data_IF_204089076108
#
_entry.id   IF_204089076108
#
_cell.length_a   1.000
_cell.length_b   1.000
_cell.length_c   1.000
_cell.angle_alpha   90.00
_cell.angle_beta   90.00
_cell.angle_gamma   90.00
#
_symmetry.space_group_name_H-M   'P 1'
#
loop_
_entity.id
_entity.type
_entity.pdbx_description
1 polymer ?
#
# COMPACT_ATOMS: atom_id res chain seq x y z
N UNK A 1 -11.29 -25.94 -14.48
CA UNK A 1 -10.14 -25.49 -14.10
C UNK A 1 -9.45 -25.47 -15.22
N UNK A 2 -8.40 -24.52 -15.55
CA UNK A 2 -7.83 -24.39 -17.32
C UNK A 2 -8.89 -23.69 -18.10
N UNK A 3 -10.21 -22.83 -17.76
CA UNK A 3 -10.03 -21.40 -18.58
C UNK A 3 -8.85 -20.51 -18.54
N UNK A 4 -7.80 -20.41 -19.39
CA UNK A 4 -7.73 -18.79 -19.60
C UNK A 4 -8.45 -18.29 -21.19
N UNK A 5 -9.15 -17.15 -20.65
CA UNK A 5 -9.78 -15.96 -21.46
C UNK A 5 -8.85 -15.08 -21.90
N UNK A 6 -8.60 -15.50 -23.52
CA UNK A 6 -7.91 -14.49 -24.43
C UNK A 6 -8.58 -13.32 -24.21
N UNK A 7 -8.53 -12.15 -23.06
CA UNK A 7 -8.74 -10.75 -23.25
C UNK A 7 -7.35 -10.17 -23.17
N UNK A 8 -8.12 -9.01 -24.45
CA UNK A 8 -7.18 -8.26 -24.29
C UNK A 8 -6.59 -7.30 -23.61
N UNK A 9 -5.90 -6.95 -23.76
CA UNK A 9 -5.64 -6.02 -22.07
C UNK A 9 -5.98 -4.75 -21.75
N UNK A 10 -7.08 -4.03 -22.75
CA UNK A 10 -7.64 -3.09 -22.50
C UNK A 10 -9.19 -3.59 -21.67
N UNK A 11 -9.56 -4.89 -22.01
CA UNK A 11 -10.75 -5.37 -21.12
C UNK A 11 -10.52 -6.13 -20.07
N UNK A 12 -8.90 -6.13 -19.78
CA UNK A 12 -8.49 -7.02 -18.31
C UNK A 12 -8.29 -5.99 -17.16
N UNK A 13 -7.83 -4.52 -18.06
CA UNK A 13 -8.06 -3.27 -17.35
C UNK A 13 -9.57 -3.00 -16.82
N UNK A 14 -10.54 -3.13 -17.47
CA UNK A 14 -11.64 -2.82 -17.89
C UNK A 14 -12.58 -3.79 -16.53
N UNK A 15 -12.24 -4.92 -15.81
CA UNK A 15 -12.70 -5.70 -14.81
C UNK A 15 -12.97 -6.87 -15.41
N UNK A 16 -12.62 -7.37 -16.46
CA UNK A 16 -13.06 -8.77 -16.94
C UNK A 16 -11.85 -9.81 -16.32
N UNK A 17 -10.68 -9.47 -15.54
CA UNK A 17 -9.80 -9.75 -15.30
C UNK A 17 -8.84 -8.98 -14.12
N UNK A 18 -8.12 -10.25 -13.09
CA UNK A 18 -6.98 -9.75 -12.23
C UNK A 18 -6.43 -10.23 -12.03
N UNK A 19 -5.16 -10.58 -11.92
CA UNK A 19 -4.08 -11.47 -11.72
C UNK A 19 -3.69 -11.50 -9.77
N UNK A 20 -3.40 -12.07 -9.35
CA UNK A 20 -3.30 -12.52 -8.56
C UNK A 20 -1.58 -11.56 -7.86
N UNK A 21 -1.44 -11.13 -6.38
CA UNK A 21 -0.28 -10.53 -6.10
C UNK A 21 0.91 -11.86 -5.98
N UNK A 22 0.46 -12.71 -6.35
CA UNK A 22 1.56 -14.02 -6.05
C UNK A 22 1.48 -14.57 -4.46
N UNK A 23 0.56 -14.44 -3.59
CA UNK A 23 0.14 -14.48 -2.30
C UNK A 23 -0.10 -16.08 -2.41
N UNK A 24 0.40 -16.52 -1.41
CA UNK A 24 -0.17 -18.08 -0.99
C UNK A 24 -1.37 -18.28 -0.04
N UNK A 25 -2.44 -19.04 -0.42
CA UNK A 25 -3.48 -18.57 0.62
C UNK A 25 -3.80 -19.48 2.08
N UNK A 26 -2.94 -20.02 2.27
CA UNK A 26 -2.10 -20.77 3.54
C UNK A 26 -1.69 -20.08 4.56
N UNK A 27 -1.29 -18.50 3.84
CA UNK A 27 -0.38 -17.90 4.59
C UNK A 27 -1.15 -17.01 5.65
N UNK A 28 -2.60 -17.15 4.85
CA UNK A 28 -3.69 -16.54 6.14
C UNK A 28 -3.81 -17.14 7.36
N UNK A 29 -3.12 -18.35 7.20
CA UNK A 29 -3.12 -19.18 8.84
C UNK A 29 -2.04 -18.13 9.76
N UNK A 30 -1.18 -17.95 9.53
CA UNK A 30 -0.25 -17.06 9.98
C UNK A 30 -0.79 -16.31 11.28
N UNK A 31 -0.24 -15.85 12.30
CA UNK A 31 -0.35 -14.26 12.68
C UNK A 31 -0.81 -13.33 12.12
N UNK A 32 -0.93 -12.52 12.81
CA UNK A 32 -1.92 -10.96 11.89
C UNK A 32 -0.68 -10.58 12.16
N UNK A 33 0.22 -10.56 12.49
CA UNK A 33 1.56 -9.52 12.43
C UNK A 33 2.37 -10.18 11.32
N UNK A 34 2.48 -11.38 10.72
CA UNK A 34 3.10 -11.81 9.29
C UNK A 34 2.23 -11.54 8.69
N UNK A 35 0.77 -11.95 8.75
CA UNK A 35 -0.25 -11.76 7.31
C UNK A 35 0.27 -10.23 6.52
N UNK A 36 0.15 -9.28 7.40
CA UNK A 36 0.61 -7.74 7.13
C UNK A 36 2.01 -7.64 6.77
N UNK A 37 3.19 -8.21 7.23
CA UNK A 37 4.38 -8.02 6.35
C UNK A 37 4.61 -8.80 5.05
N UNK A 38 3.97 -9.87 5.40
CA UNK A 38 3.94 -11.18 4.26
C UNK A 38 3.18 -10.45 2.77
N UNK A 39 1.69 -9.42 3.24
CA UNK A 39 0.71 -8.98 2.45
C UNK A 39 1.86 -7.62 1.54
N UNK A 40 2.68 -6.50 2.44
CA UNK A 40 3.42 -5.79 2.00
C UNK A 40 4.40 -6.49 0.78
N UNK A 41 5.21 -7.78 1.18
CA UNK A 41 6.11 -8.15 0.29
C UNK A 41 5.02 -8.62 -1.32
N UNK A 42 4.43 -9.27 -1.21
CA UNK A 42 3.52 -9.97 -1.73
C UNK A 42 3.40 -8.91 -3.21
N UNK A 43 2.67 -7.57 -2.47
CA UNK A 43 2.54 -6.65 -3.13
C UNK A 43 3.40 -5.75 -4.06
N UNK A 44 4.80 -5.63 -3.06
CA UNK A 44 6.32 -5.26 -3.56
C UNK A 44 7.06 -6.18 -4.77
N UNK A 45 6.71 -7.10 -4.70
CA UNK A 45 7.83 -8.17 -5.86
C UNK A 45 6.67 -8.50 -6.83
N UNK A 46 4.90 -8.60 -6.53
CA UNK A 46 4.08 -8.86 -7.25
C UNK A 46 4.11 -7.16 -8.42
N UNK A 47 3.98 -6.11 -7.91
CA UNK A 47 4.25 -5.01 -8.97
C UNK A 47 5.42 -5.08 -9.29
N UNK A 48 6.51 -5.52 -9.52
CA UNK A 48 7.30 -6.08 -10.70
C UNK A 48 6.56 -5.98 -12.23
N UNK A 49 6.00 -6.83 -12.28
CA UNK A 49 5.56 -7.47 -13.80
C UNK A 49 4.12 -7.03 -14.16
N UNK A 50 3.75 -6.37 -13.08
CA UNK A 50 2.28 -5.62 -13.40
C UNK A 50 2.18 -4.57 -12.78
N UNK A 51 1.25 -3.71 -12.95
CA UNK A 51 0.82 -2.05 -12.60
C UNK A 51 -0.23 -2.50 -11.69
N UNK A 52 -0.10 -1.99 -10.27
CA UNK A 52 -0.64 -2.11 -9.19
C UNK A 52 -2.35 -2.33 -9.03
N UNK A 53 -3.42 -1.45 -10.46
CA UNK A 53 -4.22 -1.68 -10.63
C UNK A 53 -4.69 -3.12 -11.69
N UNK A 54 -3.76 -3.70 -12.05
CA UNK A 54 -4.12 -5.14 -12.72
C UNK A 54 -3.59 -6.28 -11.21
N UNK A 55 -3.12 -5.88 -9.74
CA UNK A 55 -2.86 -6.95 -9.16
C UNK A 55 -4.48 -6.94 -8.06
N UNK A 56 -4.50 -7.96 -7.61
CA UNK A 56 -5.37 -8.28 -6.26
C UNK A 56 -4.67 -9.08 -5.61
N UNK A 57 -5.50 -8.59 -3.74
CA UNK A 57 -4.96 -9.56 -2.59
C UNK A 57 -6.50 -9.77 -2.29
N UNK A 58 -6.41 -10.79 -1.42
CA UNK A 58 -7.25 -11.58 -0.74
C UNK A 58 -7.13 -11.09 0.29
N UNK A 59 -8.01 -10.56 1.72
CA UNK A 59 -7.79 -10.88 2.08
C UNK A 59 -9.23 -11.10 3.73
N UNK A 60 -8.67 -12.29 4.38
CA UNK A 60 -10.20 -12.83 4.89
C UNK A 60 -10.16 -12.14 6.60
N UNK A 61 -11.27 -11.87 6.33
CA UNK A 61 -11.90 -11.36 7.90
C UNK A 61 -12.22 -12.36 8.94
N UNK A 62 -12.78 -13.23 8.66
CA UNK A 62 -13.36 -14.78 9.14
C UNK A 62 -11.96 -15.35 9.34
N UNK A 63 -11.84 -16.47 9.76
CA UNK A 63 -11.11 -17.16 10.16
C UNK A 63 -10.96 -18.28 8.82
N UNK A 64 -9.45 -18.61 8.20
CA UNK A 64 -9.54 -19.02 7.12
C UNK A 64 -8.30 -19.80 7.24
N UNK A 65 -8.15 -21.23 6.53
CA UNK A 65 -7.46 -22.39 6.61
C UNK A 65 -6.72 -22.34 7.76
N UNK A 66 -7.59 -22.42 8.94
CA UNK A 66 -7.24 -23.07 10.52
C UNK A 66 -6.57 -22.19 11.13
N UNK A 67 -5.98 -20.70 11.00
CA UNK A 67 -4.99 -20.64 11.81
C UNK A 67 -5.62 -19.79 13.08
N UNK A 68 -6.61 -20.14 13.29
CA UNK A 68 -7.41 -20.07 14.69
C UNK A 68 -7.32 -18.05 14.93
N UNK A 69 -7.54 -18.05 16.47
CA UNK A 69 -7.86 -16.52 17.03
C UNK A 69 -6.09 -15.56 16.70
N UNK A 70 -5.29 -16.14 16.73
CA UNK A 70 -4.17 -15.69 16.40
C UNK A 70 -3.88 -14.89 14.85
N UNK A 71 -4.87 -15.49 13.81
CA UNK A 71 -4.39 -15.28 12.35
C UNK A 71 -6.16 -14.73 12.14
N UNK A 72 -7.18 -14.63 13.03
CA UNK A 72 -8.68 -14.06 12.68
C UNK A 72 -8.75 -12.25 12.74
N UNK A 73 -9.44 -11.39 11.85
CA UNK A 73 -9.81 -10.26 12.28
C UNK A 73 -10.90 -10.28 12.86
N UNK A 74 -11.85 -11.09 12.56
CA UNK A 74 -13.46 -10.69 13.55
C UNK A 74 -13.31 -11.14 14.94
N UNK A 75 -13.46 -10.37 15.85
CA UNK A 75 -14.41 -9.08 15.49
C UNK A 75 -13.67 -8.00 15.26
N UNK A 76 -13.59 -7.44 14.19
CA UNK A 76 -12.93 -6.20 13.72
C UNK A 76 -12.82 -4.68 14.25
N UNK A 77 -13.74 -4.83 15.14
CA UNK A 77 -13.62 -3.79 16.66
C UNK A 77 -11.83 -4.17 17.51
N UNK A 78 -11.58 -5.21 17.72
CA UNK A 78 -10.89 -5.71 18.77
C UNK A 78 -9.05 -6.08 17.81
N UNK A 79 -9.52 -6.16 16.86
CA UNK A 79 -8.30 -6.10 15.68
C UNK A 79 -8.36 -5.09 14.58
N UNK A 80 -8.32 -3.62 15.30
CA UNK A 80 -8.56 -2.23 14.38
C UNK A 80 -6.45 -1.82 13.92
N UNK A 81 -6.00 -2.35 14.36
CA UNK A 81 -4.35 -2.32 14.13
C UNK A 81 -3.96 -3.01 12.87
N UNK A 82 -4.42 -4.62 13.01
CA UNK A 82 -4.52 -5.10 11.73
C UNK A 82 -5.09 -5.22 10.54
N UNK A 83 -6.40 -4.98 10.74
CA UNK A 83 -7.60 -4.37 9.59
C UNK A 83 -7.19 -2.81 9.47
N UNK A 84 -6.68 -1.88 10.09
CA UNK A 84 -5.72 -1.29 9.88
C UNK A 84 -5.19 -0.94 8.86
N UNK A 85 -4.13 -1.44 8.99
CA UNK A 85 -2.81 -2.15 8.35
C UNK A 85 -2.90 -2.46 7.07
N UNK A 86 -3.89 -3.56 6.96
CA UNK A 86 -4.62 -4.62 5.52
C UNK A 86 -5.21 -3.38 4.65
N UNK A 87 -6.00 -2.47 5.21
CA UNK A 87 -6.78 -1.56 4.39
C UNK A 87 -5.26 -0.70 3.57
N UNK A 88 -4.60 0.48 4.99
CA UNK A 88 -3.48 0.93 4.69
C UNK A 88 -2.67 0.76 3.08
N UNK A 89 -2.16 -0.82 3.22
CA UNK A 89 -1.12 -1.31 2.41
C UNK A 89 -2.06 -1.97 1.11
N UNK A 90 -3.24 -1.84 0.96
CA UNK A 90 -4.04 -2.37 -0.45
C UNK A 90 -4.46 -1.12 -0.94
N UNK A 91 -4.91 -0.33 -0.28
CA UNK A 91 -5.27 1.17 -0.72
C UNK A 91 -4.14 1.81 -0.92
N UNK A 92 -3.32 2.07 -0.34
CA UNK A 92 -2.12 2.91 -0.61
C UNK A 92 -0.71 2.03 -1.68
N UNK A 93 -1.28 0.93 -2.21
CA UNK A 93 -0.28 0.43 -2.97
C UNK A 93 -1.40 0.25 -4.31
N UNK A 94 -2.81 0.95 -4.31
CA UNK A 94 -3.13 1.09 -5.53
C UNK A 94 -4.02 -0.47 -6.17
N UNK A 95 -3.83 -1.43 -5.00
CA UNK A 95 -3.95 -3.09 -5.08
C UNK A 95 -5.40 -3.16 -4.71
N UNK A 96 -6.33 -4.07 -5.65
CA UNK A 96 -7.47 -4.35 -5.70
C UNK A 96 -7.68 -5.76 -4.55
N UNK A 97 -7.86 -5.19 -3.31
CA UNK A 97 -8.32 -6.51 -2.30
C UNK A 97 -9.78 -6.83 -2.45
N UNK A 98 -9.91 -7.77 -2.52
CA UNK A 98 -11.35 -8.88 -1.89
C UNK A 98 -11.30 -9.28 -0.62
N UNK A 99 -11.85 -8.34 0.58
CA UNK A 99 -12.23 -8.73 1.81
C UNK A 99 -13.07 -9.39 1.85
N UNK A 100 -12.86 -10.77 2.66
CA UNK A 100 -14.08 -11.76 2.75
C UNK A 100 -14.28 -11.46 4.26
N UNK A 101 -15.81 -11.56 4.66
CA UNK A 101 -16.39 -11.79 5.99
C UNK A 101 -17.79 -11.60 5.65
N UNK A 102 -18.49 -11.43 6.84
CA UNK A 102 -19.98 -11.60 6.59
C UNK A 102 -20.02 -9.71 6.95
N UNK A 103 -19.24 -8.77 6.77
CA UNK A 103 -19.52 -7.67 7.04
C UNK A 103 -18.03 -6.70 6.31
N UNK A 104 -18.16 -5.68 6.30
CA UNK A 104 -16.60 -4.80 6.45
C UNK A 104 -16.70 -3.82 7.96
N UNK A 105 -17.88 -3.77 8.77
CA UNK A 105 -17.23 -3.32 9.89
C UNK A 105 -18.65 -3.45 10.47
N UNK A 106 -18.65 -3.46 11.82
CA UNK A 106 -18.86 -4.41 13.06
C UNK A 106 -19.58 -3.11 14.33
N UNK A 107 -18.74 -2.21 13.82
CA UNK A 107 -18.77 -1.10 15.07
C UNK A 107 -18.71 0.37 14.63
N UNK A 108 -19.32 1.41 15.08
CA UNK A 108 -19.09 3.03 13.99
C UNK A 108 -17.27 3.23 14.05
N UNK A 109 -16.41 2.69 15.10
CA UNK A 109 -15.17 2.54 14.63
C UNK A 109 -13.98 1.99 13.81
N UNK A 110 -15.19 1.06 13.53
CA UNK A 110 -14.45 -0.07 12.08
C UNK A 110 -15.06 0.75 11.22
N UNK A 111 -16.19 0.90 10.72
CA UNK A 111 -16.66 1.77 9.98
C UNK A 111 -15.72 3.33 9.46
N UNK A 112 -15.29 4.00 10.82
CA UNK A 112 -14.68 4.92 10.63
C UNK A 112 -13.07 4.49 10.14
N UNK A 113 -12.84 3.51 10.24
CA UNK A 113 -11.54 3.15 9.87
C UNK A 113 -11.38 2.71 8.25
N UNK A 114 -12.65 2.15 8.03
CA UNK A 114 -12.88 1.70 6.78
C UNK A 114 -12.80 3.29 5.76
N UNK A 115 -13.67 3.92 6.07
CA UNK A 115 -14.14 5.29 5.66
C UNK A 115 -12.88 5.97 5.33
N UNK A 116 -11.79 5.87 6.81
CA UNK A 116 -10.45 6.93 5.97
C UNK A 116 -9.59 6.32 5.00
N UNK A 117 -9.83 5.03 5.06
CA UNK A 117 -8.87 4.46 3.80
C UNK A 117 -9.67 4.51 2.32
N UNK A 118 -10.77 4.58 2.57
CA UNK A 118 -11.42 4.45 1.27
C UNK A 118 -11.19 6.05 0.62
N UNK A 119 -11.69 7.32 1.62
CA UNK A 119 -11.54 8.71 1.44
C UNK A 119 -10.05 9.03 0.84
N UNK A 120 -9.28 8.27 1.54
CA UNK A 120 -7.61 8.18 1.18
C UNK A 120 -7.81 7.72 -0.08
N UNK A 121 -7.81 6.94 -0.54
CA UNK A 121 -7.81 6.25 -1.80
C UNK A 121 -8.45 6.97 -2.80
N UNK A 122 -9.91 7.73 -2.65
CA UNK A 122 -10.64 8.68 -3.53
C UNK A 122 -9.70 9.55 -3.63
N UNK A 123 -9.13 10.30 -2.98
CA UNK A 123 -8.57 11.65 -3.32
C UNK A 123 -7.78 11.46 -3.62
N UNK A 124 -6.83 10.59 -3.56
CA UNK A 124 -5.22 9.70 -4.53
C UNK A 124 -4.89 9.15 -5.58
N UNK A 125 -6.62 8.64 -6.55
CA UNK A 125 -6.65 7.63 -6.84
C UNK A 125 -6.20 7.42 -8.34
N UNK A 126 -5.95 9.21 -8.86
CA UNK A 126 -4.89 8.93 -10.51
C UNK A 126 -3.54 8.62 -9.69
N UNK A 127 -2.93 9.21 -8.88
CA UNK A 127 -1.39 8.54 -8.61
C UNK A 127 -1.21 7.25 -8.11
N UNK A 128 -2.23 6.16 -7.11
CA UNK A 128 -2.61 5.70 -6.57
C UNK A 128 -2.70 4.18 -7.75
N UNK A 129 -3.64 4.77 -8.88
CA UNK A 129 -3.30 3.37 -9.90
C UNK A 129 -2.38 3.68 -10.94
N UNK A 130 -1.09 4.77 -10.76
CA UNK A 130 -0.31 5.01 -11.70
C UNK A 130 1.06 3.72 -11.65
N UNK A 131 2.12 3.86 -11.68
CA UNK A 131 3.28 2.88 -12.11
C UNK A 131 4.35 3.35 -10.84
N UNK A 132 4.84 2.43 -10.26
CA UNK A 132 5.37 1.97 -8.86
C UNK A 132 6.87 2.41 -8.92
N UNK A 133 7.45 3.09 -8.00
CA UNK A 133 9.03 2.90 -8.35
C UNK A 133 9.62 1.89 -6.73
N UNK A 134 9.87 1.20 -6.95
CA UNK A 134 9.91 -0.24 -5.92
C UNK A 134 11.75 0.93 -4.68
N UNK A 135 11.14 1.13 -3.89
CA UNK A 135 12.04 2.27 -3.21
C UNK A 135 12.77 1.17 -1.79
N UNK A 136 11.97 0.69 -0.87
CA UNK A 136 12.70 -0.40 -0.01
C UNK A 136 11.76 -1.15 -0.02
N UNK A 137 12.17 -2.88 0.09
CA UNK A 137 11.25 -4.14 -0.16
C UNK A 137 11.14 -4.03 1.22
N UNK A 138 9.70 -4.51 1.72
CA UNK A 138 9.31 -5.29 3.32
C UNK A 138 10.01 -6.16 3.98
N UNK A 139 10.76 -6.18 5.09
CA UNK A 139 11.67 -7.47 5.57
C UNK A 139 11.50 -7.13 7.33
N UNK A 140 10.79 -6.50 7.28
CA UNK A 140 10.53 -6.29 9.21
C UNK A 140 11.35 -6.17 9.88
N UNK A 141 12.59 -5.36 9.17
CA UNK A 141 14.12 -4.91 10.39
C UNK A 141 13.76 -3.58 10.15
N UNK A 142 13.46 -2.22 9.28
CA UNK A 142 13.27 -0.61 9.05
C UNK A 142 11.80 -0.72 8.26
N UNK A 143 11.78 0.80 8.11
CA UNK A 143 10.88 0.60 7.15
C UNK A 143 10.70 0.61 5.96
N UNK A 144 9.54 0.40 5.30
CA UNK A 144 9.29 0.08 3.96
C UNK A 144 8.44 0.98 3.30
N UNK A 145 8.56 1.01 1.44
CA UNK A 145 8.40 2.02 1.12
C UNK A 145 8.53 1.59 -0.23
N UNK A 146 7.18 1.74 -0.70
CA UNK A 146 7.16 2.20 -2.48
C UNK A 146 6.93 3.92 -2.72
N UNK A 147 6.91 3.83 -4.03
CA UNK A 147 6.89 5.09 -4.69
C UNK A 147 5.78 5.35 -5.75
N UNK A 148 4.65 5.94 -5.94
CA UNK A 148 3.88 6.23 -6.86
C UNK A 148 4.46 7.14 -7.96
N UNK A 149 4.09 7.18 -9.07
CA UNK A 149 5.29 7.81 -10.24
C UNK A 149 4.16 8.23 -10.89
N UNK A 150 4.18 9.42 -11.60
CA UNK A 150 3.10 9.68 -12.96
C UNK A 150 3.43 10.93 -13.50
N UNK A 151 4.57 11.33 -14.46
CA UNK A 151 4.80 12.93 -15.11
C UNK A 151 3.46 13.45 -15.33
N UNK A 152 2.57 13.10 -15.69
CA UNK A 152 1.17 13.66 -16.42
C UNK A 152 0.36 14.08 -15.45
N UNK A 153 0.57 14.14 -14.05
CA UNK A 153 -0.13 14.54 -12.69
C UNK A 153 0.21 15.30 -12.64
N UNK A 154 -0.52 16.46 -11.66
CA UNK A 154 -0.50 17.14 -11.07
C UNK A 154 0.50 17.10 -9.65
N UNK A 155 -0.50 16.16 -8.90
CA UNK A 155 0.78 14.88 -8.04
C UNK A 155 1.85 14.11 -8.51
N UNK A 156 2.78 14.18 -8.81
CA UNK A 156 3.44 14.05 -9.54
C UNK A 156 3.92 12.29 -9.33
N UNK A 157 4.06 12.47 -7.49
CA UNK A 157 4.33 11.26 -7.11
C UNK A 157 3.68 10.84 -5.36
N UNK A 158 3.16 9.95 -5.20
CA UNK A 158 2.61 9.40 -4.06
C UNK A 158 3.72 8.42 -3.20
N UNK A 159 4.42 8.95 -2.44
CA UNK A 159 5.32 7.67 -1.40
C UNK A 159 4.40 7.49 0.07
N UNK A 160 3.92 6.10 -0.43
CA UNK A 160 3.64 4.99 1.09
C UNK A 160 5.18 4.66 1.92
N UNK A 161 4.88 5.07 3.29
CA UNK A 161 6.29 4.75 3.93
C UNK A 161 5.44 4.03 5.21
N UNK A 162 5.90 2.60 5.83
CA UNK A 162 5.25 1.81 6.79
C UNK A 162 6.49 1.55 8.13
N UNK A 163 6.31 1.35 8.51
CA UNK A 163 7.26 0.77 10.13
C UNK A 163 6.39 -0.19 10.67
N UNK A 164 7.17 -1.30 10.55
CA UNK A 164 6.25 -2.89 10.94
C UNK A 164 7.10 -2.50 12.40
N UNK A 165 7.81 -1.93 12.67
CA UNK A 165 8.98 -2.29 14.26
C UNK A 165 7.54 -2.28 15.19
N UNK A 166 7.71 -2.33 16.54
CA UNK A 166 7.16 -2.28 17.55
C UNK A 166 7.98 -0.87 18.43
N UNK A 167 8.44 0.10 17.77
CA UNK A 167 9.06 0.87 18.53
C UNK A 167 9.18 2.54 16.89
N UNK A 168 9.67 3.60 17.43
CA UNK A 168 9.38 4.57 16.86
C UNK A 168 10.52 4.23 16.18
N UNK A 169 10.69 4.80 14.45
CA UNK A 169 11.85 4.73 13.62
C UNK A 169 12.34 5.73 12.82
N UNK A 170 13.41 6.54 12.83
CA UNK A 170 13.43 7.73 12.79
C UNK A 170 15.15 7.71 11.30
N UNK A 171 14.43 8.07 10.08
CA UNK A 171 15.30 7.85 9.03
C UNK A 171 15.55 8.80 7.80
N UNK A 172 16.44 9.34 7.21
CA UNK A 172 16.45 9.77 6.07
C UNK A 172 16.03 9.04 5.08
N UNK A 173 15.03 9.50 4.55
CA UNK A 173 14.36 8.87 3.41
C UNK A 173 14.47 9.26 1.95
N UNK A 174 15.48 8.36 1.55
CA UNK A 174 15.63 9.17 -0.28
C UNK A 174 14.85 8.45 -1.19
N UNK A 175 14.20 9.49 -1.92
CA UNK A 175 13.45 8.92 -3.16
C UNK A 175 13.82 9.55 -4.42
N UNK A 176 13.65 8.39 -5.01
CA UNK A 176 14.20 8.59 -6.44
C UNK A 176 13.15 9.35 -7.29
N UNK A 177 13.11 10.63 -7.66
CA UNK A 177 12.01 11.12 -8.23
C UNK A 177 12.39 11.58 -9.76
N UNK A 178 13.09 10.47 -10.24
CA UNK A 178 13.33 11.06 -12.13
C UNK A 178 12.56 10.42 -12.68
N UNK A 179 11.67 9.63 -12.73
CA UNK A 179 10.32 9.72 -13.06
C UNK A 179 9.41 10.18 -13.61
N UNK A 180 9.28 11.13 -11.84
CA UNK A 180 7.86 11.96 -11.64
C UNK A 180 8.20 13.14 -12.72
N UNK A 181 9.54 13.67 -13.52
CA UNK A 181 10.06 14.72 -14.51
C UNK A 181 10.21 15.83 -13.81
N UNK A 182 10.50 15.84 -12.96
CA UNK A 182 10.65 16.55 -12.14
C UNK A 182 11.95 16.97 -12.40
N UNK A 183 12.75 18.56 -12.24
CA UNK A 183 14.04 18.61 -12.71
C UNK A 183 14.79 19.17 -11.37
N UNK A 184 14.74 20.36 -11.14
CA UNK A 184 15.33 21.42 -10.23
C UNK A 184 14.87 20.98 -8.56
N UNK A 185 13.37 21.12 -8.40
CA UNK A 185 12.88 21.15 -7.31
C UNK A 185 11.74 20.32 -6.95
N UNK A 186 11.79 19.54 -5.99
CA UNK A 186 10.19 18.75 -5.35
C UNK A 186 9.26 19.92 -4.66
N UNK A 187 8.17 20.13 -4.54
CA UNK A 187 7.41 20.32 -3.10
C UNK A 187 6.89 19.26 -2.59
N UNK A 188 6.94 19.07 -1.19
CA UNK A 188 7.05 17.62 -1.07
C UNK A 188 5.93 18.29 0.54
N UNK A 189 4.81 17.54 0.76
CA UNK A 189 4.14 17.37 1.86
C UNK A 189 4.23 15.76 2.51
N UNK A 190 4.30 16.00 4.13
CA UNK A 190 3.70 14.43 4.57
C UNK A 190 2.07 15.00 5.05
N UNK A 191 1.66 13.59 4.56
CA UNK A 191 -0.06 13.54 4.32
C UNK A 191 -0.51 14.69 4.31
N UNK A 192 -1.35 15.77 4.88
CA UNK A 192 -2.07 16.67 4.84
C UNK A 192 -1.14 18.06 5.12
N UNK A 193 0.00 17.71 5.69
CA UNK A 193 1.34 18.73 6.56
C UNK A 193 1.46 19.99 5.71
N UNK A 194 2.29 20.70 5.90
CA UNK A 194 3.05 21.95 5.29
C UNK A 194 3.78 21.18 3.90
N UNK A 195 4.05 22.03 2.50
CA UNK A 195 4.76 21.88 1.48
C UNK A 195 6.08 22.21 2.47
N UNK A 196 6.96 21.64 1.89
CA UNK A 196 8.57 21.52 1.76
C UNK A 196 9.29 21.71 0.77
N UNK A 197 10.13 22.66 0.34
CA UNK A 197 10.62 22.54 -1.23
C UNK A 197 11.97 21.91 -0.84
N UNK A 198 12.20 20.99 -1.82
CA UNK A 198 13.59 20.11 -1.74
C UNK A 198 14.31 20.29 -3.29
N UNK A 199 15.31 20.54 -3.05
CA UNK A 199 16.11 20.73 -3.82
C UNK A 199 16.75 19.25 -4.25
N UNK A 200 16.28 18.82 -5.80
CA UNK A 200 16.78 17.28 -6.48
C UNK A 200 18.38 17.54 -6.86
N UNK A 201 19.10 16.38 -6.26
CA UNK A 201 20.38 16.09 -6.42
C UNK A 201 20.98 15.89 -8.04
N UNK A 202 22.08 15.28 -8.67
CA UNK A 202 22.43 15.05 -10.05
C UNK A 202 21.67 13.66 -10.41
N UNK A 203 21.31 13.29 -10.18
CA UNK A 203 20.52 11.72 -10.41
C UNK A 203 18.68 11.67 -9.93
N UNK A 204 18.25 13.10 -9.53
CA UNK A 204 16.83 13.50 -9.43
C UNK A 204 16.47 12.41 -8.18
N UNK A 205 17.00 12.34 -7.24
CA UNK A 205 16.71 12.10 -6.00
C UNK A 205 16.74 13.07 -4.80
N UNK A 206 16.09 13.25 -3.85
CA UNK A 206 15.78 13.84 -2.37
C UNK A 206 15.63 13.30 -1.17
N UNK A 207 16.08 13.53 -0.28
CA UNK A 207 16.48 13.06 1.17
C UNK A 207 15.65 14.24 1.85
N UNK A 208 14.31 13.06 2.38
CA UNK A 208 13.54 13.77 3.37
C UNK A 208 13.43 12.92 5.09
N UNK A 209 13.63 13.51 5.95
CA UNK A 209 13.45 13.18 7.42
C UNK A 209 11.92 12.58 7.42
N UNK A 210 11.68 11.05 8.21
CA UNK A 210 10.84 10.53 7.93
C UNK A 210 11.14 9.92 9.55
N UNK A 211 9.40 10.52 10.58
CA UNK A 211 9.69 9.56 11.78
C UNK A 211 8.62 9.16 11.89
N UNK A 212 8.43 7.84 12.23
CA UNK A 212 7.12 7.13 11.71
C UNK A 212 6.88 5.90 13.60
N UNK A 213 5.69 6.50 14.14
CA UNK A 213 5.32 5.59 15.22
C UNK A 213 5.56 4.00 15.02
N UNK A 214 5.18 3.50 16.12
CA UNK A 214 5.07 1.42 15.67
C UNK A 214 4.38 1.46 15.04
N UNK A 215 4.11 0.10 14.11
CA UNK A 215 3.41 -0.26 13.21
C UNK A 215 2.65 0.98 12.64
N UNK A 216 3.22 2.08 12.37
CA UNK A 216 2.78 2.99 11.95
C UNK A 216 2.60 3.25 9.91
N UNK A 217 2.09 4.22 10.02
CA UNK A 217 1.85 4.56 8.30
C UNK A 217 1.88 5.65 8.16
N UNK A 218 2.88 6.64 7.21
CA UNK A 218 3.10 7.83 7.10
C UNK A 218 3.33 7.69 4.66
N UNK A 219 2.17 8.88 4.78
CA UNK A 219 2.71 9.37 3.01
C UNK A 219 2.99 10.37 3.09
N UNK A 220 3.98 10.62 1.28
CA UNK A 220 4.11 12.08 1.00
C UNK A 220 3.76 11.84 -0.66
N UNK A 221 2.89 13.64 -0.64
CA UNK A 221 3.07 13.96 -1.86
C UNK A 221 4.31 14.97 -2.31
N UNK A 222 4.48 14.40 -3.48
CA UNK A 222 5.20 15.43 -4.37
C UNK A 222 4.49 15.90 -5.69
N UNK A 223 4.94 17.41 -5.91
CA UNK A 223 4.16 18.17 -6.95
C UNK A 223 5.70 18.85 -7.46
#
# INVERSE_FOLDING_TARGET
>A
RGVYLNVPDWYFLNGSNKSAMGYREVNWSLPRERQIILGRQNIFDGTWKKTPSMGWMFVPLVQYHGGGAAATLEPLSEHLDAYGAHLAQNFGSGVQACYRGPRLYDTEKTKALVKKWVDFYKEHRDILDSDIIHVRRPDGRDIDCILHVNPQLKRKGLAMVYNPLGREVKRQLKLPLYYTGLTRTATIREQHGKNKKYRLDRVYNVEIPVAIAPRGVTWFVIE
#
